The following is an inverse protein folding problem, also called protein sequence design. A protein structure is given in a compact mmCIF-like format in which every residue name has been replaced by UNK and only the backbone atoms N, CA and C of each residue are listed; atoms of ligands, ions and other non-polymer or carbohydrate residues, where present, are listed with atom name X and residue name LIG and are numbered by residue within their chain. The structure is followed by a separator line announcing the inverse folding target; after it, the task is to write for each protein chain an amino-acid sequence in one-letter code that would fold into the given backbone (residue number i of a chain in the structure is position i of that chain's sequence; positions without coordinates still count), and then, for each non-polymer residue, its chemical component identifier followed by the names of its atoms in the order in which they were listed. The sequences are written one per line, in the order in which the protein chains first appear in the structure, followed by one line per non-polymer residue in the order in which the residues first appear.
data_IF_965289812178
#
_entry.id   IF_965289812178
#
_cell.length_a   1.000
_cell.length_b   1.000
_cell.length_c   1.000
_cell.angle_alpha   90.00
_cell.angle_beta   90.00
_cell.angle_gamma   90.00
#
_symmetry.space_group_name_H-M   'P 1'
#
loop_
_entity.id
_entity.type
_entity.pdbx_description
1 polymer ?
#
# COMPACT_ATOMS: atom_id res chain seq x y z
N UNK A 1 -13.36 7.81 -15.66
CA UNK A 1 -12.53 8.94 -14.62
C UNK A 1 -11.34 7.57 -14.31
N UNK A 2 -10.28 8.05 -14.24
CA UNK A 2 -9.67 6.92 -13.66
C UNK A 2 -9.46 6.74 -12.27
N UNK A 3 -9.41 5.76 -11.23
CA UNK A 3 -9.58 6.04 -9.90
C UNK A 3 -7.77 6.29 -10.11
N UNK A 4 -7.91 7.19 -8.82
CA UNK A 4 -6.01 7.27 -8.23
C UNK A 4 -6.09 6.06 -7.39
N UNK A 5 -4.64 5.62 -7.43
CA UNK A 5 -3.47 4.80 -7.10
C UNK A 5 -3.84 4.54 -5.70
N UNK A 6 -4.14 3.52 -4.57
CA UNK A 6 -3.94 3.41 -3.67
C UNK A 6 -2.69 4.02 -3.04
N UNK A 7 -2.70 4.85 -1.64
CA UNK A 7 -1.63 5.19 -1.26
C UNK A 7 -1.04 4.83 0.17
N UNK A 8 0.16 4.88 0.31
CA UNK A 8 0.61 4.28 1.96
C UNK A 8 -0.36 5.31 2.78
N UNK A 9 -0.71 4.62 4.07
CA UNK A 9 -1.63 5.40 4.99
C UNK A 9 -0.49 5.67 5.97
N UNK A 10 -1.27 7.05 6.38
CA UNK A 10 -0.22 6.94 7.92
C UNK A 10 -0.90 7.18 9.36
N UNK A 11 -0.10 7.26 10.14
CA UNK A 11 -0.41 6.99 11.05
C UNK A 11 -0.22 7.75 12.20
N UNK A 12 -1.05 8.28 13.19
CA UNK A 12 -1.10 9.93 13.97
C UNK A 12 -1.71 8.83 15.64
N UNK A 13 -1.41 9.29 16.52
CA UNK A 13 -1.64 9.06 17.58
C UNK A 13 -2.24 10.71 18.53
N UNK A 14 -3.14 10.24 19.15
CA UNK A 14 -3.72 11.18 20.05
C UNK A 14 -3.07 11.30 20.72
N UNK A 15 -2.86 12.85 21.39
CA UNK A 15 -2.17 13.72 22.35
C UNK A 15 -3.20 14.67 22.76
N UNK A 16 -4.12 14.34 23.82
CA UNK A 16 -5.05 15.17 23.97
C UNK A 16 -5.99 15.65 23.01
N UNK A 17 -6.01 16.70 22.46
CA UNK A 17 -6.91 17.08 21.92
C UNK A 17 -6.38 16.80 20.25
N UNK A 18 -5.45 16.69 19.97
CA UNK A 18 -4.50 16.67 19.06
C UNK A 18 -4.17 15.36 18.33
N UNK A 19 -4.10 15.61 17.12
CA UNK A 19 -3.30 14.01 16.39
C UNK A 19 -2.23 14.61 15.68
N UNK A 20 -0.98 13.84 15.75
CA UNK A 20 -0.07 14.03 15.92
C UNK A 20 0.75 12.80 14.95
N UNK A 21 1.68 13.11 13.91
CA UNK A 21 2.43 11.95 13.07
C UNK A 21 2.95 10.79 14.23
N UNK A 22 2.73 9.68 14.23
CA UNK A 22 3.71 8.90 15.28
C UNK A 22 4.91 8.71 14.78
N UNK A 23 5.74 8.93 13.86
CA UNK A 23 6.66 8.75 13.20
C UNK A 23 7.00 9.94 12.19
N UNK A 24 8.13 9.65 12.06
CA UNK A 24 9.00 11.32 11.28
C UNK A 24 8.25 11.29 9.60
N UNK A 25 8.42 9.62 8.98
CA UNK A 25 7.56 9.88 7.81
C UNK A 25 6.00 10.02 8.09
N UNK A 26 5.16 9.79 8.60
CA UNK A 26 3.85 10.18 8.78
C UNK A 26 3.81 11.70 8.66
N UNK A 27 4.43 12.91 8.67
CA UNK A 27 4.53 14.15 8.45
C UNK A 27 4.04 14.69 7.24
N UNK A 28 4.84 13.15 6.02
CA UNK A 28 4.38 13.25 4.60
C UNK A 28 3.00 13.06 4.60
N UNK A 29 1.90 12.90 5.27
CA UNK A 29 0.79 13.56 5.10
C UNK A 29 0.13 14.67 5.25
N UNK A 30 1.34 15.60 5.76
CA UNK A 30 0.69 17.13 5.83
C UNK A 30 1.20 17.63 4.15
N UNK A 31 1.93 16.49 3.22
CA UNK A 31 2.51 17.50 2.00
C UNK A 31 1.59 18.00 1.44
N UNK A 32 1.87 19.43 0.71
CA UNK A 32 0.79 20.11 0.21
C UNK A 32 -0.45 20.79 0.81
N UNK A 33 -0.33 20.48 2.02
CA UNK A 33 -1.20 21.55 2.84
C UNK A 33 -0.71 22.52 3.40
N UNK A 34 -1.18 23.56 3.03
CA UNK A 34 -1.11 24.76 3.66
C UNK A 34 -1.05 25.26 5.03
N UNK A 35 -0.65 26.08 5.53
CA UNK A 35 -1.42 26.46 7.51
C UNK A 35 -2.29 27.10 7.37
N UNK A 36 -3.41 26.72 8.07
CA UNK A 36 -4.82 27.16 8.42
C UNK A 36 -5.53 26.73 6.80
N UNK A 37 -5.24 25.57 5.77
CA UNK A 37 -6.12 24.94 5.33
C UNK A 37 -7.25 24.26 5.90
N UNK A 38 -7.80 24.27 5.43
CA UNK A 38 -9.06 23.22 6.17
C UNK A 38 -9.55 22.04 4.98
N UNK A 39 -9.30 20.97 5.39
CA UNK A 39 -8.84 19.53 4.98
C UNK A 39 -9.93 18.95 6.27
N UNK A 40 -10.39 17.70 5.14
CA UNK A 40 -11.36 16.89 5.51
C UNK A 40 -10.40 15.49 6.09
N UNK A 41 -10.48 14.75 7.04
CA UNK A 41 -10.17 13.88 8.06
C UNK A 41 -11.26 12.68 8.54
N UNK A 42 -10.89 11.42 7.83
CA UNK A 42 -11.64 10.08 8.45
C UNK A 42 -10.77 9.54 9.29
N UNK A 43 -11.56 9.11 10.53
CA UNK A 43 -10.26 8.52 11.12
C UNK A 43 -10.88 7.18 11.35
N UNK A 44 -9.81 6.04 11.36
CA UNK A 44 -10.19 4.79 11.49
C UNK A 44 -8.68 3.78 12.10
N UNK A 45 -9.42 2.95 13.02
CA UNK A 45 -8.11 2.60 13.60
C UNK A 45 -6.64 1.22 12.54
N UNK A 46 -5.84 1.51 13.17
CA UNK A 46 -5.08 1.25 12.49
C UNK A 46 -4.17 -0.10 13.69
N UNK A 47 -4.20 -1.56 13.02
CA UNK A 47 -4.12 -2.45 13.79
C UNK A 47 -2.78 -2.31 13.54
N UNK A 48 -1.95 -2.87 12.20
CA UNK A 48 -0.95 -3.36 12.30
C UNK A 48 -0.28 -2.55 11.22
N UNK A 49 0.55 -1.43 11.65
CA UNK A 49 1.02 -0.20 11.51
C UNK A 49 2.70 -0.70 10.49
N UNK A 50 2.66 -1.83 11.89
CA UNK A 50 4.67 -2.35 11.24
C UNK A 50 4.63 -2.61 10.08
N UNK A 51 3.16 -3.71 9.73
CA UNK A 51 3.43 -4.71 8.54
C UNK A 51 3.02 -3.93 7.70
N UNK A 52 2.57 -3.21 7.83
CA UNK A 52 1.69 -1.72 6.23
C UNK A 52 3.12 -0.71 6.11
N UNK A 53 3.83 -0.53 7.00
CA UNK A 53 4.96 0.35 6.89
C UNK A 53 6.19 -0.62 6.23
N UNK A 54 6.07 -1.97 6.29
CA UNK A 54 6.96 -2.96 5.79
C UNK A 54 6.96 -3.26 4.51
N UNK A 55 5.58 -3.61 4.35
CA UNK A 55 4.83 -3.60 2.55
C UNK A 55 5.57 -2.39 1.90
N UNK A 56 5.17 -1.02 2.43
CA UNK A 56 5.48 0.19 1.59
C UNK A 56 6.88 0.24 1.16
N UNK A 57 7.51 -0.03 2.65
CA UNK A 57 8.92 -0.13 2.30
C UNK A 57 9.71 -1.12 1.37
N UNK A 58 9.47 -2.51 0.67
CA UNK A 58 9.29 -3.33 0.40
C UNK A 58 9.42 -3.00 -1.39
N UNK A 59 8.41 -1.78 -1.66
CA UNK A 59 7.85 -1.58 -2.67
C UNK A 59 8.45 -0.54 -3.18
N UNK A 60 9.38 0.53 -2.36
CA UNK A 60 10.43 1.72 -2.74
C UNK A 60 11.54 1.34 -2.48
N UNK A 61 11.81 -0.09 -2.17
CA UNK A 61 13.17 -0.91 -2.07
C UNK A 61 13.16 -1.35 -3.01
N UNK A 62 12.33 -1.67 -3.87
CA UNK A 62 12.22 -2.37 -5.20
C UNK A 62 12.05 -1.86 -6.39
N UNK A 63 11.39 -1.01 -6.46
CA UNK A 63 11.13 0.27 -7.19
C UNK A 63 12.60 0.94 -7.52
N UNK A 64 13.95 1.14 -6.43
CA UNK A 64 14.66 1.85 -6.59
C UNK A 64 15.68 1.44 -7.19
N UNK A 65 15.81 0.04 -6.70
CA UNK A 65 16.83 -0.94 -6.89
C UNK A 65 16.95 -1.83 -8.35
N UNK A 66 15.26 -1.58 -8.93
CA UNK A 66 14.78 -2.29 -10.60
C UNK A 66 14.17 -1.18 -11.42
N UNK A 67 14.00 -0.30 -11.12
CA UNK A 67 12.99 0.72 -11.82
C UNK A 67 11.99 0.58 -12.66
N UNK A 68 11.48 -0.79 -12.49
CA UNK A 68 10.37 -1.69 -12.90
C UNK A 68 8.92 -0.71 -12.37
N UNK A 69 9.15 -0.10 -11.99
CA UNK A 69 7.55 0.92 -12.13
C UNK A 69 7.69 2.49 -11.59
N UNK A 70 6.90 3.17 -12.05
CA UNK A 70 7.24 4.70 -12.17
C UNK A 70 7.29 5.16 -10.00
N UNK A 71 6.84 4.25 -9.49
CA UNK A 71 6.24 4.43 -8.18
C UNK A 71 5.99 2.97 -7.49
N UNK A 72 6.47 3.03 -5.81
CA UNK A 72 5.77 2.06 -5.01
C UNK A 72 4.02 2.20 -5.34
N UNK A 73 3.47 3.41 -5.65
CA UNK A 73 2.04 2.92 -5.70
C UNK A 73 1.35 2.00 -7.33
N UNK A 74 2.32 2.53 -8.00
CA UNK A 74 2.15 1.48 -9.55
C UNK A 74 2.74 0.19 -9.17
N UNK A 75 3.86 -0.06 -8.48
CA UNK A 75 4.12 -1.44 -8.30
C UNK A 75 3.20 -2.57 -7.08
N UNK A 76 2.18 -1.84 -6.39
CA UNK A 76 1.50 -2.00 -5.47
C UNK A 76 0.12 -2.40 -6.64
N UNK A 77 -0.32 -1.87 -7.79
CA UNK A 77 -0.98 -2.33 -8.78
C UNK A 77 -0.92 -3.03 -9.15
N UNK A 78 0.28 -2.95 -9.93
CA UNK A 78 0.71 -4.52 -10.17
C UNK A 78 0.62 -5.50 -9.57
N UNK A 79 0.97 -5.35 -8.64
CA UNK A 79 0.82 -6.73 -7.54
C UNK A 79 -0.62 -7.14 -7.39
N UNK A 80 -1.35 -6.57 -7.17
CA UNK A 80 -2.91 -6.74 -6.75
C UNK A 80 -3.24 -7.66 -8.06
N UNK A 81 -2.83 -7.27 -9.06
CA UNK A 81 -3.21 -7.68 -10.79
C UNK A 81 -2.53 -9.20 -10.46
N UNK A 82 -1.49 -9.02 -9.98
CA UNK A 82 -0.74 -10.54 -10.70
C UNK A 82 -1.01 -11.36 -9.34
N UNK A 83 -1.20 -10.39 -8.32
CA UNK A 83 -1.70 -11.55 -6.70
C UNK A 83 -2.95 -12.48 -6.87
N UNK A 84 -4.18 -11.55 -7.69
CA UNK A 84 -5.66 -11.69 -7.69
C UNK A 84 -6.19 -10.86 -6.98
N UNK A 85 -5.78 -10.05 -6.41
CA UNK A 85 -6.53 -8.22 -5.79
C UNK A 85 -7.59 -8.16 -6.90
N UNK A 86 -8.34 -7.88 -7.08
CA UNK A 86 -9.10 -7.71 -8.73
C UNK A 86 -10.38 -7.60 -8.45
N UNK A 87 -10.45 -6.23 -8.70
CA UNK A 87 -12.49 -6.31 -9.55
C UNK A 87 -12.95 -6.42 -10.44
N UNK A 88 -13.86 -7.15 -11.22
CA UNK A 88 -14.25 -7.66 -12.29
C UNK A 88 -14.94 -7.00 -12.60
N UNK A 89 -14.72 -6.00 -14.09
CA UNK A 89 -16.18 -5.20 -14.08
C UNK A 89 -16.39 -5.66 -15.52
N UNK A 90 -18.00 -5.68 -15.92
CA UNK A 90 -18.46 -6.30 -16.72
C UNK A 90 -18.69 -5.27 -18.06
N UNK A 91 -18.26 -5.66 -18.91
CA UNK A 91 -19.03 -4.09 -20.34
C UNK A 91 -19.75 -5.14 -21.10
N UNK A 92 -20.42 -3.75 -21.64
CA UNK A 92 -21.73 -4.38 -22.70
C UNK A 92 -21.43 -5.42 -23.52
N UNK A 93 -20.51 -5.94 -23.88
CA UNK A 93 -20.22 -6.73 -25.22
C UNK A 93 -19.74 -7.91 -24.85
N UNK A 94 -19.77 -8.06 -23.23
CA UNK A 94 -19.61 -9.31 -22.34
C UNK A 94 -18.34 -9.65 -21.98
N UNK A 95 -17.38 -8.99 -21.92
CA UNK A 95 -16.31 -8.92 -21.88
C UNK A 95 -16.25 -8.72 -20.47
N UNK A 96 -15.52 -9.25 -19.33
CA UNK A 96 -14.74 -8.94 -17.87
C UNK A 96 -13.80 -8.12 -18.37
N UNK A 97 -13.28 -7.24 -17.72
CA UNK A 97 -12.17 -6.72 -16.92
C UNK A 97 -11.57 -6.56 -15.89
N UNK A 98 -10.53 -6.79 -15.60
CA UNK A 98 -9.72 -7.25 -13.60
C UNK A 98 -9.11 -5.59 -13.62
N UNK A 99 -9.47 -4.61 -12.30
CA UNK A 99 -8.76 -3.68 -12.27
C UNK A 99 -8.36 -4.04 -10.88
N UNK A 100 -7.62 -3.25 -10.32
CA UNK A 100 -7.12 -3.66 -8.88
C UNK A 100 -7.89 -3.15 -8.02
N UNK A 101 -8.26 -4.02 -7.06
CA UNK A 101 -9.08 -4.16 -6.22
C UNK A 101 -8.51 -2.90 -4.62
N UNK A 102 -8.95 -3.20 -3.63
CA UNK A 102 -8.61 -3.09 -2.06
C UNK A 102 -7.67 -3.64 -1.26
N UNK A 103 -6.53 -2.95 -0.38
CA UNK A 103 -6.19 -4.05 0.29
C UNK A 103 -6.37 -2.72 1.45
N UNK A 104 -7.03 -2.11 1.78
CA UNK A 104 -7.70 -0.98 2.97
C UNK A 104 -8.06 -2.25 4.12
N UNK A 105 -8.37 -1.90 5.62
CA UNK A 105 -8.79 -2.44 6.23
C UNK A 105 -10.41 -2.87 6.40
N UNK A 106 -11.06 -2.32 5.76
CA UNK A 106 -12.54 -2.05 5.30
C UNK A 106 -12.95 -2.84 4.53
N UNK A 107 -11.92 -3.36 3.23
CA UNK A 107 -11.67 -4.17 2.12
C UNK A 107 -11.51 -5.52 2.58
N UNK A 108 -10.18 -5.59 3.51
CA UNK A 108 -9.61 -6.93 3.55
C UNK A 108 -8.75 -6.79 4.95
N UNK A 109 -9.28 -7.81 5.57
CA UNK A 109 -8.57 -8.44 6.79
C UNK A 109 -7.12 -8.73 6.99
N UNK A 110 -6.65 -8.58 8.35
CA UNK A 110 -5.49 -8.28 8.54
C UNK A 110 -4.91 -10.15 7.70
N UNK A 111 -5.82 -11.28 8.47
CA UNK A 111 -5.21 -12.61 7.61
C UNK A 111 -5.09 -12.55 6.28
N UNK A 112 -5.99 -11.64 5.54
CA UNK A 112 -6.14 -11.66 4.19
C UNK A 112 -5.27 -10.54 3.60
N UNK A 113 -4.50 -9.57 4.26
CA UNK A 113 -3.34 -8.58 4.09
C UNK A 113 -1.99 -8.78 4.46
N UNK A 114 -2.33 -10.19 5.11
CA UNK A 114 -1.22 -10.86 5.55
C UNK A 114 -0.61 -12.06 4.47
N UNK A 115 -1.65 -12.75 4.15
CA UNK A 115 -1.58 -13.69 2.74
C UNK A 115 -1.07 -12.90 1.60
N UNK A 116 -1.47 -11.43 1.19
CA UNK A 116 -0.97 -11.05 -0.09
C UNK A 116 0.48 -10.65 -0.17
N UNK A 117 0.63 -9.79 1.19
CA UNK A 117 1.64 -9.55 1.54
C UNK A 117 3.45 -10.69 1.33
N UNK A 118 2.32 -11.95 1.63
CA UNK A 118 3.45 -13.35 1.05
C UNK A 118 3.45 -13.37 -0.33
N UNK A 119 2.15 -13.56 -0.79
CA UNK A 119 2.62 -13.85 -2.27
C UNK A 119 3.01 -12.41 -3.40
N UNK A 120 3.02 -11.06 -2.48
CA UNK A 120 3.51 -9.50 -3.40
C UNK A 120 5.39 -10.27 -3.15
N UNK A 121 5.28 -10.61 -1.62
CA UNK A 121 7.06 -11.51 -1.75
C UNK A 121 7.49 -11.88 -3.05
N UNK A 122 6.79 -13.22 -2.42
CA UNK A 122 7.18 -14.10 -3.69
C UNK A 122 6.92 -13.98 -5.15
N UNK A 123 6.22 -13.04 -5.82
CA UNK A 123 6.27 -12.56 -6.98
C UNK A 123 7.80 -12.02 -7.26
N UNK A 124 7.76 -10.86 -6.10
CA UNK A 124 8.87 -9.79 -6.51
C UNK A 124 10.47 -10.79 -6.31
N UNK A 125 10.36 -11.85 -5.70
CA UNK A 125 11.47 -13.20 -5.40
C UNK A 125 11.45 -13.55 -7.14
N UNK A 126 10.22 -14.25 -7.53
CA UNK A 126 10.08 -14.75 -8.61
C UNK A 126 10.79 -14.11 -9.75
N UNK A 127 10.23 -12.77 -9.98
CA UNK A 127 10.12 -11.61 -10.57
C UNK A 127 11.41 -11.49 -11.23
N UNK A 128 11.96 -10.72 -10.29
CA UNK A 128 13.20 -9.61 -9.84
C UNK A 128 14.56 -10.35 -9.30
N UNK A 129 14.57 -11.68 -8.49
CA UNK A 129 15.15 -11.86 -7.88
C UNK A 129 15.40 -11.15 -6.26
N UNK A 130 14.38 -10.74 -6.10
CA UNK A 130 14.41 -9.49 -4.48
C UNK A 130 14.18 -10.72 -3.89
N UNK A 131 15.06 -10.39 -2.39
CA UNK A 131 15.11 -11.17 -0.99
C UNK A 131 15.07 -10.03 -0.18
N UNK A 132 14.21 -10.22 0.85
CA UNK A 132 13.22 -9.16 2.12
C UNK A 132 14.36 -9.07 2.93
N UNK A 133 15.11 -7.97 3.38
CA UNK A 133 16.00 -8.01 4.46
C UNK A 133 16.12 -8.92 5.59
N UNK A 134 14.86 -9.07 6.52
CA UNK A 134 14.98 -10.19 7.02
C UNK A 134 15.54 -11.82 6.95
N UNK A 135 15.02 -12.14 5.55
CA UNK A 135 15.74 -13.29 5.30
C UNK A 135 16.93 -13.41 4.58
N UNK A 136 17.85 -11.93 3.92
CA UNK A 136 18.94 -11.92 3.82
C UNK A 136 19.48 -12.21 5.03
N UNK A 137 19.23 -11.34 6.36
CA UNK A 137 19.92 -11.61 7.53
C UNK A 137 19.94 -13.16 8.22
N UNK A 138 19.00 -13.71 7.82
CA UNK A 138 18.56 -15.28 8.62
C UNK A 138 19.19 -15.99 7.70
N UNK A 139 19.52 -15.91 6.12
CA UNK A 139 20.39 -16.76 5.66
C UNK A 139 22.13 -16.83 5.63
#
# INVERSE_FOLDING_TARGET
MAKKPEKPVYAFVRRGNHLVPEWDMDIHALDGISQGQRVRIEIKEFRNVGRHRAYWAMLQEVVDATECALSAERLHEVLKLETGVVDLIGLPNGMKVAIPGSTSFDKMEEGEFEAFFTAAERWLSQTYGYVHERKRRAA
#
